data_IF_959417964198
#
_entry.id   IF_959417964198
#
_cell.length_a   1.000
_cell.length_b   1.000
_cell.length_c   1.000
_cell.angle_alpha   90.00
_cell.angle_beta   90.00
_cell.angle_gamma   90.00
#
_symmetry.space_group_name_H-M   'P 1'
#
loop_
_entity.id
_entity.type
_entity.pdbx_description
1 polymer ?
#
# COMPACT_ATOMS: atom_id res chain seq x y z
N UNK A 1 30.02 -19.14 28.46
CA UNK A 1 28.93 -18.30 28.06
C UNK A 1 27.43 -18.95 28.09
N UNK A 2 26.12 -18.67 28.53
CA UNK A 2 25.04 -19.48 28.49
C UNK A 2 25.26 -20.15 27.09
N UNK A 3 24.70 -21.23 26.71
CA UNK A 3 24.28 -21.67 25.30
C UNK A 3 22.80 -21.79 25.17
N UNK A 4 22.27 -20.51 25.38
CA UNK A 4 20.83 -20.11 25.10
C UNK A 4 20.56 -20.05 23.53
N UNK A 5 19.44 -20.51 23.25
CA UNK A 5 19.38 -20.40 21.70
C UNK A 5 18.15 -18.92 22.24
N UNK A 6 18.70 -18.17 21.46
CA UNK A 6 17.74 -17.20 21.51
C UNK A 6 16.57 -16.91 20.32
N UNK A 7 15.63 -16.57 20.12
CA UNK A 7 14.42 -15.77 19.26
C UNK A 7 14.33 -14.56 19.71
N UNK A 8 14.89 -13.73 18.56
CA UNK A 8 14.67 -12.27 18.20
C UNK A 8 13.41 -12.28 17.63
N UNK A 9 12.11 -12.02 18.17
CA UNK A 9 10.76 -11.83 17.10
C UNK A 9 10.68 -10.17 16.88
N UNK A 10 10.72 -9.68 15.86
CA UNK A 10 10.81 -8.19 15.49
C UNK A 10 9.12 -8.52 14.68
N UNK A 11 8.08 -7.06 15.48
CA UNK A 11 7.02 -7.14 14.67
C UNK A 11 7.44 -5.89 13.79
N UNK A 12 6.47 -5.45 12.62
CA UNK A 12 6.06 -4.69 11.77
C UNK A 12 7.84 -4.52 11.20
N UNK A 13 8.72 -5.59 10.64
CA UNK A 13 10.01 -5.04 10.34
C UNK A 13 10.53 -4.10 9.42
N UNK A 14 9.08 -4.07 8.16
CA UNK A 14 9.38 -3.18 7.56
C UNK A 14 9.38 -1.85 7.98
N UNK A 15 9.37 -1.55 8.95
CA UNK A 15 9.16 -0.21 9.35
C UNK A 15 10.61 0.61 9.52
N UNK A 16 11.74 -0.78 9.87
CA UNK A 16 13.25 -0.60 10.12
C UNK A 16 13.86 0.19 8.40
N UNK A 17 14.46 0.94 8.99
CA UNK A 17 15.20 1.45 7.67
C UNK A 17 16.48 0.23 7.45
N UNK A 18 17.20 0.52 5.85
CA UNK A 18 18.14 -0.68 5.76
C UNK A 18 19.27 -1.06 6.32
N UNK A 19 19.96 0.31 7.36
CA UNK A 19 20.96 0.44 8.29
C UNK A 19 20.17 -0.52 9.69
N UNK A 20 19.42 -0.27 9.79
CA UNK A 20 18.42 -1.31 11.11
C UNK A 20 18.43 -2.71 10.54
N UNK A 21 17.82 -2.90 9.47
CA UNK A 21 17.88 -4.35 8.81
C UNK A 21 19.13 -4.58 8.95
N UNK A 22 20.19 -4.08 8.67
CA UNK A 22 21.51 -4.93 8.52
C UNK A 22 22.64 -4.68 9.47
N UNK A 23 21.72 -4.31 10.71
CA UNK A 23 22.30 -4.92 12.25
C UNK A 23 21.84 -6.44 12.33
N UNK A 24 21.51 -6.91 11.82
CA UNK A 24 20.67 -8.47 12.26
C UNK A 24 21.46 -9.39 11.50
N UNK A 25 21.88 -8.94 10.36
CA UNK A 25 23.21 -10.02 9.72
C UNK A 25 23.96 -10.74 10.55
N UNK A 26 24.96 -10.11 11.14
CA UNK A 26 25.93 -11.08 11.63
C UNK A 26 25.68 -12.27 12.60
N UNK A 27 24.48 -11.35 13.97
CA UNK A 27 24.11 -12.20 15.08
C UNK A 27 23.44 -13.36 14.22
N UNK A 28 22.68 -13.23 12.80
CA UNK A 28 21.64 -14.51 12.23
C UNK A 28 22.49 -15.23 11.72
N UNK A 29 23.68 -14.64 11.41
CA UNK A 29 24.48 -15.65 10.16
C UNK A 29 25.62 -16.24 11.12
N UNK A 30 26.17 -16.22 12.38
CA UNK A 30 26.79 -16.66 13.16
C UNK A 30 25.90 -17.76 14.02
N UNK A 31 24.77 -17.84 14.17
CA UNK A 31 23.84 -18.69 15.02
C UNK A 31 23.17 -18.20 15.88
N UNK A 32 23.92 -16.84 16.61
CA UNK A 32 23.48 -16.01 17.77
C UNK A 32 21.92 -15.98 18.13
N UNK A 33 21.14 -15.55 17.28
CA UNK A 33 19.74 -15.38 16.81
C UNK A 33 19.00 -16.16 16.12
N UNK A 34 18.34 -16.47 16.63
CA UNK A 34 17.06 -16.94 15.29
C UNK A 34 16.05 -15.94 15.21
N UNK A 35 16.01 -15.12 14.13
CA UNK A 35 15.12 -14.02 13.70
C UNK A 35 13.59 -14.47 13.16
N UNK A 36 12.52 -13.80 14.04
CA UNK A 36 11.53 -14.05 13.10
C UNK A 36 10.48 -12.39 13.13
N UNK A 37 11.11 -12.32 11.90
CA UNK A 37 10.29 -11.14 11.28
C UNK A 37 8.77 -11.26 10.62
N UNK A 38 7.78 -10.43 11.28
CA UNK A 38 6.29 -10.58 10.95
C UNK A 38 6.33 -8.62 10.14
N UNK A 39 5.19 -9.00 9.28
CA UNK A 39 5.16 -7.96 8.59
C UNK A 39 3.67 -7.69 7.78
N UNK A 40 3.21 -6.91 7.34
CA UNK A 40 1.84 -7.25 6.87
C UNK A 40 2.16 -6.69 4.97
N UNK A 41 3.08 -6.38 5.47
CA UNK A 41 3.71 -5.57 4.02
C UNK A 41 4.47 -6.85 3.04
N UNK A 42 4.48 -7.00 1.62
CA UNK A 42 5.45 -7.52 0.97
C UNK A 42 6.95 -7.44 0.93
N UNK A 43 7.37 -8.51 1.80
CA UNK A 43 9.26 -8.63 2.28
C UNK A 43 9.33 -8.63 0.92
N UNK A 44 9.38 -8.99 -0.12
CA UNK A 44 10.16 -8.43 -1.32
C UNK A 44 10.70 -6.68 -1.63
N UNK A 45 9.87 -5.95 -0.91
CA UNK A 45 9.74 -4.22 -1.74
C UNK A 45 10.53 -4.09 -0.11
N UNK A 46 10.10 -3.48 1.17
CA UNK A 46 10.53 -3.31 2.46
C UNK A 46 11.62 -4.06 3.43
N UNK A 47 11.88 -5.32 2.99
CA UNK A 47 12.72 -5.97 3.52
C UNK A 47 14.20 -5.97 2.70
N UNK A 48 15.54 -5.98 3.19
CA UNK A 48 16.89 -6.23 2.37
C UNK A 48 16.89 -7.70 2.28
N UNK A 49 16.98 -7.58 0.44
CA UNK A 49 17.61 -8.74 0.04
C UNK A 49 18.64 -9.70 1.08
N UNK A 50 19.75 -9.23 1.63
CA UNK A 50 20.46 -9.84 2.33
C UNK A 50 19.71 -10.72 3.38
N UNK A 51 19.43 -9.64 4.17
CA UNK A 51 18.06 -10.35 5.00
C UNK A 51 17.00 -12.41 4.49
N UNK A 52 16.60 -11.48 3.36
CA UNK A 52 15.30 -12.53 2.93
C UNK A 52 16.21 -13.89 2.17
N UNK A 53 17.80 -13.46 1.90
CA UNK A 53 18.33 -14.77 1.69
C UNK A 53 18.66 -15.72 2.75
N UNK A 54 18.84 -15.14 3.94
CA UNK A 54 18.84 -15.88 5.46
C UNK A 54 17.19 -16.34 6.39
N UNK A 55 16.84 -15.59 5.16
CA UNK A 55 15.08 -15.74 6.45
C UNK A 55 14.16 -16.65 5.35
N UNK A 56 13.61 -17.86 5.75
CA UNK A 56 12.49 -18.42 5.32
C UNK A 56 11.36 -17.58 5.07
N UNK A 57 10.57 -17.02 4.30
CA UNK A 57 8.97 -16.46 3.80
C UNK A 57 7.96 -17.15 3.92
N UNK A 58 7.47 -16.84 4.62
CA UNK A 58 6.03 -18.06 5.43
C UNK A 58 4.84 -16.47 4.75
N UNK A 59 3.88 -16.90 3.57
CA UNK A 59 2.20 -16.32 3.81
C UNK A 59 1.65 -16.65 4.87
N UNK A 60 1.07 -16.15 5.55
CA UNK A 60 -0.16 -16.16 6.64
C UNK A 60 -1.36 -15.44 5.98
N UNK A 61 -2.56 -16.73 6.34
CA UNK A 61 -3.64 -16.29 5.33
C UNK A 61 -4.74 -16.00 6.70
N UNK A 62 -5.18 -14.98 6.35
CA UNK A 62 -6.09 -14.59 6.91
C UNK A 62 -7.33 -15.71 7.72
N UNK A 63 -7.27 -15.67 8.97
CA UNK A 63 -8.50 -16.31 9.48
C UNK A 63 -9.67 -16.50 8.04
N UNK A 64 -11.03 -17.81 8.02
CA UNK A 64 -11.90 -17.62 8.25
C UNK A 64 -13.01 -17.31 9.13
N UNK A 65 -14.12 -16.93 8.95
CA UNK A 65 -15.16 -16.86 9.80
C UNK A 65 -15.36 -17.96 10.87
N UNK A 66 -15.27 -19.31 10.47
CA UNK A 66 -15.25 -20.21 11.13
C UNK A 66 -14.08 -20.25 12.61
N UNK A 67 -13.04 -19.87 11.65
CA UNK A 67 -11.65 -20.04 12.62
C UNK A 67 -11.31 -19.12 13.41
N UNK A 68 -12.52 -17.89 13.22
CA UNK A 68 -12.54 -16.79 14.24
C UNK A 68 -13.47 -17.20 15.15
N UNK A 69 -14.60 -17.83 14.48
CA UNK A 69 -15.60 -18.37 16.10
C UNK A 69 -15.14 -19.44 16.78
N UNK A 70 -13.97 -20.42 16.29
CA UNK A 70 -13.36 -21.44 17.14
C UNK A 70 -12.56 -20.34 18.05
N UNK A 71 -11.96 -19.61 17.50
CA UNK A 71 -10.72 -18.81 18.48
C UNK A 71 -11.68 -17.86 19.69
N UNK A 72 -12.56 -17.36 19.22
CA UNK A 72 -13.70 -17.03 20.60
C UNK A 72 -14.04 -17.85 21.15
N UNK A 73 -14.89 -18.79 20.89
CA UNK A 73 -15.10 -19.87 22.07
C UNK A 73 -14.37 -20.82 22.40
N UNK A 74 -12.88 -20.51 22.12
CA UNK A 74 -11.91 -20.82 22.92
C UNK A 74 -11.55 -19.96 24.02
N UNK A 75 -11.76 -18.85 23.65
CA UNK A 75 -11.08 -17.66 24.49
C UNK A 75 -12.32 -17.68 25.59
N UNK A 76 -13.75 -17.57 25.60
CA UNK A 76 -15.09 -18.25 25.98
C UNK A 76 -14.90 -19.36 27.34
N UNK A 77 -14.15 -20.40 26.94
CA UNK A 77 -13.97 -21.51 27.94
C UNK A 77 -12.95 -20.72 28.43
N UNK A 78 -11.91 -20.39 28.24
CA UNK A 78 -10.66 -20.36 28.76
C UNK A 78 -10.56 -18.73 29.86
N UNK A 79 -11.60 -19.37 30.97
CA UNK A 79 -11.49 -17.53 31.72
C UNK A 79 -10.06 -16.89 32.75
N UNK A 80 -8.80 -17.90 32.54
CA UNK A 80 -7.47 -16.96 32.58
C UNK A 80 -6.77 -16.55 31.66
N UNK A 81 -7.07 -17.13 30.11
CA UNK A 81 -6.64 -16.66 29.02
C UNK A 81 -7.26 -15.19 28.18
N UNK A 82 -8.89 -15.12 28.42
CA UNK A 82 -9.45 -14.32 27.80
C UNK A 82 -9.46 -12.88 27.91
N UNK A 83 -8.45 -12.36 29.33
CA UNK A 83 -8.63 -11.02 29.54
C UNK A 83 -9.47 -11.08 30.81
N UNK A 84 -10.42 -12.24 30.81
CA UNK A 84 -11.14 -11.90 32.06
C UNK A 84 -10.80 -11.47 33.55
N UNK A 85 -9.46 -11.81 33.67
CA UNK A 85 -8.65 -11.59 34.80
C UNK A 85 -9.05 -10.36 34.70
N UNK A 86 -9.06 -9.20 34.30
CA UNK A 86 -8.97 -7.86 34.47
C UNK A 86 -10.19 -7.13 34.96
N UNK A 87 -11.23 -8.32 35.17
CA UNK A 87 -12.22 -7.62 35.87
C UNK A 87 -12.66 -7.97 37.36
N UNK A 88 -11.78 -9.04 37.94
CA UNK A 88 -11.12 -9.04 38.95
C UNK A 88 -10.63 -8.31 40.05
N UNK A 89 -9.85 -7.28 39.65
CA UNK A 89 -8.77 -6.24 40.31
C UNK A 89 -8.92 -4.96 39.84
N UNK A 90 -9.84 -4.76 39.15
CA UNK A 90 -10.40 -2.88 39.07
C UNK A 90 -11.42 -2.78 40.57
N UNK A 91 -11.50 -3.76 41.08
CA UNK A 91 -12.44 -3.31 42.66
C UNK A 91 -11.37 -3.28 43.87
N UNK A 92 -10.40 -3.92 44.15
CA UNK A 92 -10.03 -4.22 45.26
C UNK A 92 -8.70 -3.87 45.16
N UNK A 93 -8.33 -2.52 44.53
CA UNK A 93 -7.33 -1.53 45.36
C UNK A 93 -7.42 -0.28 45.88
N UNK A 94 -8.65 -0.89 46.54
CA UNK A 94 -8.85 0.25 47.85
C UNK A 94 -9.40 -0.52 49.07
N UNK A 95 -8.39 -1.35 49.89
CA UNK A 95 -7.67 -1.41 51.75
C UNK A 95 -6.87 -2.35 51.28
N UNK A 96 -5.80 -1.66 52.22
CA UNK A 96 -4.60 -2.40 52.55
C UNK A 96 -4.93 -3.61 53.71
N UNK A 97 -4.64 -4.47 53.56
CA UNK A 97 -5.43 -5.35 54.40
C UNK A 97 -4.21 -7.09 53.95
N UNK A 98 -3.58 -7.49 54.73
CA UNK A 98 -3.06 -9.03 54.95
C UNK A 98 -3.51 -10.03 53.99
N UNK A 99 -2.39 -11.01 53.64
CA UNK A 99 -2.15 -12.05 53.43
C UNK A 99 -3.00 -13.23 53.82
N UNK A 100 -4.46 -13.45 54.06
CA UNK A 100 -4.82 -14.89 54.58
C UNK A 100 -5.76 -15.51 52.83
N UNK A 101 -5.53 -16.69 53.02
CA UNK A 101 -5.85 -17.53 52.14
C UNK A 101 -7.48 -17.98 52.11
N UNK A 102 -8.43 -17.46 51.30
CA UNK A 102 -9.50 -17.87 50.68
C UNK A 102 -9.91 -18.24 49.46
N UNK A 103 -9.31 -19.11 48.81
CA UNK A 103 -9.51 -19.41 47.05
C UNK A 103 -10.40 -20.20 47.08
N UNK A 104 -11.87 -19.02 47.42
CA UNK A 104 -13.09 -19.75 47.15
C UNK A 104 -13.74 -18.25 46.36
N UNK A 105 -13.29 -17.71 45.60
CA UNK A 105 -13.56 -16.39 44.35
C UNK A 105 -14.61 -17.11 43.50
N UNK A 106 -15.79 -16.94 43.57
CA UNK A 106 -16.70 -17.26 42.69
C UNK A 106 -16.64 -16.99 41.22
N UNK A 107 -16.34 -18.07 40.57
CA UNK A 107 -16.31 -18.11 39.33
C UNK A 107 -17.10 -17.83 38.57
N UNK A 108 -17.00 -16.45 38.12
CA UNK A 108 -18.36 -15.81 37.24
C UNK A 108 -18.05 -16.38 35.85
N UNK A 109 -19.12 -16.96 35.19
CA UNK A 109 -19.21 -18.24 33.89
C UNK A 109 -19.82 -16.84 32.80
N UNK A 110 -19.14 -17.20 31.75
CA UNK A 110 -19.67 -16.12 30.50
C UNK A 110 -20.63 -17.09 29.32
N UNK A 111 -21.40 -16.47 29.48
CA UNK A 111 -22.60 -16.88 28.44
C UNK A 111 -22.88 -15.73 27.21
N UNK A 112 -22.12 -16.55 25.90
CA UNK A 112 -22.15 -15.73 25.04
C UNK A 112 -23.63 -16.40 23.97
N UNK A 113 -24.14 -15.04 22.89
CA UNK A 113 -25.15 -16.04 22.25
C UNK A 113 -24.32 -15.98 20.75
N UNK A 114 -24.99 -17.58 20.26
CA UNK A 114 -24.04 -18.12 19.20
C UNK A 114 -24.21 -16.72 17.83
N UNK A 115 -25.40 -16.13 17.85
CA UNK A 115 -25.19 -14.79 16.96
C UNK A 115 -24.46 -13.36 17.43
N UNK A 116 -24.04 -13.54 18.51
CA UNK A 116 -23.02 -12.58 19.00
C UNK A 116 -21.29 -12.97 18.32
N UNK A 117 -21.59 -14.23 18.63
CA UNK A 117 -19.70 -15.30 18.31
C UNK A 117 -20.20 -14.90 16.83
N UNK A 118 -20.86 -15.39 16.03
CA UNK A 118 -20.59 -15.22 14.42
C UNK A 118 -21.03 -13.90 13.95
N UNK A 119 -21.59 -12.98 14.73
CA UNK A 119 -21.82 -11.38 14.38
C UNK A 119 -20.04 -10.89 14.06
N UNK A 120 -19.25 -11.30 15.59
CA UNK A 120 -18.06 -10.64 15.85
C UNK A 120 -16.90 -11.30 15.25
N UNK A 121 -17.14 -12.40 14.37
CA UNK A 121 -16.14 -13.56 13.75
C UNK A 121 -16.45 -12.76 12.59
N UNK A 122 -17.91 -12.65 11.85
CA UNK A 122 -17.93 -12.38 10.21
C UNK A 122 -17.47 -10.51 10.18
N UNK A 123 -17.51 -9.72 11.46
CA UNK A 123 -17.42 -8.57 11.19
C UNK A 123 -15.38 -8.36 11.50
N UNK A 124 -14.73 -9.16 12.23
CA UNK A 124 -13.82 -8.96 11.97
C UNK A 124 -12.95 -9.54 10.96
N UNK A 125 -13.29 -9.89 10.09
CA UNK A 125 -12.54 -10.09 8.87
C UNK A 125 -11.51 -10.95 8.38
N UNK A 126 -11.48 -11.64 9.56
CA UNK A 126 -10.15 -12.85 9.70
C UNK A 126 -9.05 -12.31 10.78
N UNK A 127 -9.22 -11.27 11.63
CA UNK A 127 -8.66 -10.81 12.44
C UNK A 127 -8.97 -11.24 13.75
N UNK A 128 -7.97 -11.97 13.88
CA UNK A 128 -8.38 -12.81 15.55
C UNK A 128 -8.25 -11.72 16.28
N UNK A 129 -6.92 -11.08 16.63
CA UNK A 129 -7.09 -9.71 17.60
C UNK A 129 -7.74 -8.57 17.59
N UNK A 130 -8.15 -8.32 16.90
CA UNK A 130 -9.39 -7.42 16.45
C UNK A 130 -11.02 -7.77 17.41
N UNK A 131 -11.00 -9.32 16.94
CA UNK A 131 -11.99 -10.11 17.23
C UNK A 131 -11.81 -10.64 19.28
N UNK A 132 -10.80 -10.66 19.52
CA UNK A 132 -10.62 -10.64 20.64
C UNK A 132 -10.70 -9.13 21.61
N UNK A 133 -10.11 -8.24 21.10
CA UNK A 133 -10.14 -6.79 21.99
C UNK A 133 -11.58 -6.46 21.86
N UNK A 134 -12.68 -6.83 20.38
CA UNK A 134 -14.00 -6.19 20.89
C UNK A 134 -14.41 -7.56 21.45
N UNK A 135 -14.54 -8.45 21.69
CA UNK A 135 -14.69 -9.29 22.40
C UNK A 135 -14.88 -8.89 24.18
N UNK A 136 -13.55 -8.83 24.83
CA UNK A 136 -13.02 -7.88 25.77
C UNK A 136 -13.89 -6.61 26.26
N UNK A 137 -14.24 -5.91 25.42
CA UNK A 137 -15.22 -4.92 25.35
C UNK A 137 -16.54 -5.20 25.38
N UNK A 138 -16.81 -6.39 24.60
CA UNK A 138 -18.26 -6.44 24.72
C UNK A 138 -18.61 -6.91 26.00
N UNK A 139 -17.79 -7.96 26.69
CA UNK A 139 -17.53 -8.40 28.29
C UNK A 139 -17.96 -7.53 29.29
N UNK A 140 -16.85 -6.01 28.96
CA UNK A 140 -16.53 -5.19 30.15
C UNK A 140 -17.75 -4.31 30.01
N UNK A 141 -19.23 -4.44 29.24
CA UNK A 141 -19.97 -3.36 28.66
C UNK A 141 -21.26 -4.51 29.03
N UNK A 142 -21.09 -5.96 29.35
CA UNK A 142 -22.08 -6.78 29.25
C UNK A 142 -23.01 -7.40 30.73
N UNK A 143 -24.39 -7.30 30.59
CA UNK A 143 -25.17 -6.94 32.11
C UNK A 143 -24.65 -8.18 32.90
N UNK A 144 -24.49 -8.20 34.39
CA UNK A 144 -24.29 -9.23 35.02
C UNK A 144 -25.52 -9.59 35.81
N UNK A 145 -25.78 -10.92 35.30
CA UNK A 145 -27.07 -11.78 36.27
C UNK A 145 -26.37 -11.86 37.55
N UNK A 146 -26.64 -10.81 38.65
CA UNK A 146 -25.75 -11.67 39.73
C UNK A 146 -26.41 -12.25 41.03
N UNK A 147 -27.91 -12.55 40.29
CA UNK A 147 -28.52 -14.14 40.64
C UNK A 147 -27.50 -15.48 41.26
N UNK A 148 -27.26 -15.70 39.55
CA UNK A 148 -26.10 -16.54 38.75
C UNK A 148 -24.90 -16.38 38.72
N UNK A 149 -24.48 -15.12 38.71
CA UNK A 149 -22.83 -14.83 38.85
C UNK A 149 -22.47 -15.13 37.15
N UNK A 150 -23.58 -14.71 36.45
CA UNK A 150 -23.15 -14.99 34.85
C UNK A 150 -23.04 -13.55 33.92
N UNK A 151 -22.13 -13.49 33.02
CA UNK A 151 -22.06 -12.50 32.05
C UNK A 151 -22.37 -12.68 30.82
N UNK A 152 -23.60 -12.52 30.01
CA UNK A 152 -24.51 -12.17 29.04
C UNK A 152 -24.30 -11.22 27.72
N UNK A 153 -23.35 -12.34 27.12
CA UNK A 153 -22.63 -11.16 26.10
C UNK A 153 -24.26 -11.73 24.44
N UNK A 154 -25.19 -10.59 24.33
CA UNK A 154 -25.85 -10.76 23.42
C UNK A 154 -25.61 -9.71 21.95
N UNK A 155 -26.19 -10.05 20.94
CA UNK A 155 -25.53 -9.97 19.56
C UNK A 155 -25.92 -8.19 19.69
N UNK A 156 -26.85 -7.57 20.61
CA UNK A 156 -26.59 -6.05 20.24
C UNK A 156 -25.13 -5.70 21.58
N UNK A 157 -24.95 -5.73 22.06
CA UNK A 157 -23.23 -5.35 22.89
C UNK A 157 -22.00 -5.39 21.69
N UNK A 158 -22.01 -6.93 20.97
CA UNK A 158 -21.13 -6.67 19.99
C UNK A 158 -21.57 -6.19 19.08
N UNK A 159 -22.59 -4.91 18.94
CA UNK A 159 -23.42 -4.59 17.40
C UNK A 159 -23.01 -2.79 18.10
N UNK A 160 -22.67 -2.44 19.15
CA UNK A 160 -22.03 -1.57 19.79
C UNK A 160 -20.65 -1.06 19.47
N UNK A 161 -20.00 -2.62 19.79
CA UNK A 161 -18.73 -2.55 19.47
C UNK A 161 -18.01 -2.00 18.22
N UNK A 162 -18.91 -2.07 17.22
CA UNK A 162 -18.72 -1.67 15.43
C UNK A 162 -19.07 -0.33 15.70
N UNK A 163 -20.38 0.22 15.86
CA UNK A 163 -21.22 1.40 15.59
C UNK A 163 -20.49 2.51 16.06
N UNK A 164 -19.07 2.99 16.34
CA UNK A 164 -18.06 3.53 16.24
C UNK A 164 -16.70 3.08 15.87
N UNK A 165 -17.08 1.80 15.14
CA UNK A 165 -15.71 1.51 14.04
C UNK A 165 -16.67 1.27 12.93
N UNK A 166 -16.63 2.45 12.37
CA UNK A 166 -17.01 2.65 10.63
C UNK A 166 -15.13 2.49 9.85
N UNK A 167 -14.36 1.33 11.15
CA UNK A 167 -12.92 2.05 10.39
C UNK A 167 -13.48 -0.02 9.08
N UNK A 168 -14.10 0.61 8.06
CA UNK A 168 -13.76 -0.55 6.98
C UNK A 168 -12.34 -0.94 7.16
N UNK A 169 -11.89 -2.27 7.09
CA UNK A 169 -10.73 -2.92 7.16
C UNK A 169 -9.84 -2.58 6.34
N UNK A 170 -9.69 -1.11 5.91
CA UNK A 170 -8.74 -0.43 5.37
C UNK A 170 -7.22 -0.37 6.17
N UNK A 171 -6.35 -1.47 5.74
CA UNK A 171 -5.34 -1.47 6.70
C UNK A 171 -4.74 -0.25 6.00
N UNK A 172 -4.35 0.35 6.39
CA UNK A 172 -2.90 1.59 5.64
C UNK A 172 -1.32 0.90 5.21
N UNK A 173 -1.38 0.18 6.08
CA UNK A 173 -0.29 -0.71 6.02
C UNK A 173 0.03 -1.74 5.71
N UNK A 174 -0.81 -2.25 4.56
CA UNK A 174 -0.59 -4.02 3.92
C UNK A 174 -0.89 -3.45 2.61
N UNK A 175 -0.69 -5.50 2.30
CA UNK A 175 -1.43 -5.35 1.17
C UNK A 175 -2.37 -5.03 0.16
N UNK A 176 -3.90 -4.94 1.31
CA UNK A 176 -4.92 -4.11 1.20
C UNK A 176 -5.04 -2.29 0.46
N UNK A 177 -3.70 -1.77 0.67
CA UNK A 177 -3.69 -0.37 0.41
C UNK A 177 -3.07 -0.64 -1.12
N UNK A 178 -2.40 -1.55 -1.24
CA UNK A 178 -1.64 -1.72 -2.67
C UNK A 178 -2.74 -2.31 -3.39
N UNK A 179 -3.89 -3.39 -3.15
CA UNK A 179 -4.75 -3.81 -3.66
C UNK A 179 -5.70 -2.67 -4.03
N UNK A 180 -6.26 -1.62 -3.59
CA UNK A 180 -7.29 -1.45 -3.71
C UNK A 180 -6.53 0.01 -4.86
N UNK A 181 -5.51 0.43 -4.69
CA UNK A 181 -5.32 1.77 -5.38
C UNK A 181 -4.76 1.35 -6.28
N UNK A 182 -4.37 -0.13 -6.83
CA UNK A 182 -4.22 -0.76 -8.32
C UNK A 182 -5.53 -1.02 -8.52
N UNK A 183 -6.64 -1.17 -7.88
CA UNK A 183 -8.10 -1.28 -8.29
C UNK A 183 -8.28 -0.21 -8.93
N UNK A 184 -8.29 0.69 -8.01
CA UNK A 184 -8.61 2.27 -8.68
C UNK A 184 -7.71 2.53 -10.20
N UNK A 185 -6.90 2.22 -9.92
CA UNK A 185 -5.84 2.83 -11.38
C UNK A 185 -6.66 1.73 -12.31
N UNK A 186 -6.81 0.46 -12.53
CA UNK A 186 -7.24 -0.15 -13.16
C UNK A 186 -8.63 0.07 -14.07
N UNK A 187 -9.57 0.48 -13.07
CA UNK A 187 -10.91 0.74 -13.12
C UNK A 187 -10.79 2.31 -13.79
N UNK A 188 -10.08 3.28 -13.85
CA UNK A 188 -9.68 4.48 -14.10
C UNK A 188 -9.27 4.05 -15.82
N UNK A 189 -8.34 3.07 -16.28
CA UNK A 189 -7.86 2.46 -16.98
C UNK A 189 -8.70 2.02 -18.43
N UNK A 190 -9.66 1.36 -17.46
CA UNK A 190 -10.78 0.52 -18.13
C UNK A 190 -12.06 1.62 -18.38
N UNK A 191 -11.98 2.73 -18.15
CA UNK A 191 -12.77 3.13 -18.54
C UNK A 191 -14.40 3.55 -17.75
N UNK A 192 -14.26 2.60 -16.51
CA UNK A 192 -15.22 2.45 -15.55
C UNK A 192 -15.61 3.21 -14.38
N UNK A 193 -16.04 4.39 -14.58
CA UNK A 193 -16.39 5.54 -13.71
C UNK A 193 -17.05 5.15 -12.24
N UNK A 194 -17.85 4.39 -12.33
CA UNK A 194 -18.68 3.67 -10.89
C UNK A 194 -17.85 2.71 -9.94
N UNK A 195 -17.17 2.10 -10.94
CA UNK A 195 -15.66 1.17 -10.40
C UNK A 195 -14.80 2.36 -9.38
N UNK A 196 -14.57 2.78 -10.43
CA UNK A 196 -13.83 4.41 -10.36
C UNK A 196 -13.73 4.58 -8.85
N UNK A 197 -15.10 5.63 -8.64
CA UNK A 197 -15.81 6.21 -7.39
C UNK A 197 -15.90 5.31 -6.02
N UNK A 198 -16.37 4.46 -6.22
CA UNK A 198 -16.18 3.11 -5.85
C UNK A 198 -15.20 2.62 -4.75
N UNK A 199 -13.86 2.43 -5.42
CA UNK A 199 -12.49 2.32 -5.00
C UNK A 199 -11.86 3.42 -4.34
N UNK A 200 -11.97 4.16 -4.78
CA UNK A 200 -11.82 5.71 -4.21
C UNK A 200 -12.34 6.04 -3.01
N UNK A 201 -14.02 5.83 -2.68
CA UNK A 201 -14.41 5.82 -1.69
C UNK A 201 -14.31 4.84 -0.38
N UNK A 202 -13.87 3.39 -1.02
CA UNK A 202 -12.81 2.94 -0.13
C UNK A 202 -12.11 3.05 0.83
N UNK A 203 -10.94 4.00 -0.13
CA UNK A 203 -9.85 4.14 0.08
C UNK A 203 -9.92 5.79 1.11
N UNK A 204 -10.55 6.38 0.85
CA UNK A 204 -10.94 7.84 1.96
C UNK A 204 -11.71 7.56 2.72
N UNK A 205 -12.77 6.89 3.25
CA UNK A 205 -13.58 5.99 3.80
C UNK A 205 -12.76 5.09 4.65
N UNK A 206 -11.54 4.46 3.83
CA UNK A 206 -10.71 3.64 4.78
C UNK A 206 -9.87 4.36 5.76
N UNK A 207 -9.92 6.07 5.34
CA UNK A 207 -9.31 6.83 5.80
C UNK A 207 -7.66 7.22 5.22
N UNK A 208 -7.51 6.65 4.01
CA UNK A 208 -6.07 6.46 3.25
C UNK A 208 -5.64 8.39 3.25
N UNK A 209 -4.21 8.57 3.08
CA UNK A 209 -3.89 9.64 2.74
C UNK A 209 -4.63 9.91 1.50
N UNK A 210 -5.14 11.29 1.62
CA UNK A 210 -5.91 11.38 0.50
C UNK A 210 -4.82 12.44 -1.01
N UNK A 211 -3.72 12.66 -0.40
CA UNK A 211 -2.81 12.68 -1.05
C UNK A 211 -1.93 11.58 -1.74
N UNK A 212 -1.93 10.52 -1.13
CA UNK A 212 -1.38 9.69 -2.00
C UNK A 212 -2.26 9.55 -2.89
N UNK A 213 -3.88 9.11 -3.22
CA UNK A 213 -4.32 9.33 -4.15
C UNK A 213 -4.52 9.81 -5.04
N UNK A 214 -4.22 11.58 -4.91
CA UNK A 214 -3.66 12.42 -5.69
C UNK A 214 -2.70 12.43 -6.20
N UNK A 215 -1.65 11.80 -5.76
CA UNK A 215 -0.38 11.96 -6.73
C UNK A 215 -0.47 10.51 -7.67
N UNK A 216 -1.44 9.37 -7.36
CA UNK A 216 -1.73 8.07 -8.18
C UNK A 216 -2.45 8.88 -9.53
N UNK A 217 -4.07 9.57 -9.24
CA UNK A 217 -4.78 10.48 -10.28
C UNK A 217 -3.02 11.22 -11.28
N UNK A 218 -2.43 11.99 -10.59
CA UNK A 218 -1.53 12.53 -11.55
C UNK A 218 -0.69 11.75 -12.33
N UNK A 219 -0.46 10.55 -11.86
CA UNK A 219 0.07 9.51 -12.38
C UNK A 219 -0.77 8.74 -13.28
N UNK A 220 -2.03 8.56 -13.71
CA UNK A 220 -3.03 8.21 -14.53
C UNK A 220 -2.97 9.27 -15.29
N UNK A 221 -3.18 10.59 -15.09
CA UNK A 221 -3.77 11.85 -16.23
C UNK A 221 -2.20 11.14 -17.36
N UNK A 222 -0.72 11.52 -16.91
CA UNK A 222 0.21 11.43 -17.63
C UNK A 222 0.38 9.67 -18.69
N UNK A 223 -0.09 8.43 -17.57
CA UNK A 223 0.27 7.59 -17.94
C UNK A 223 -0.72 6.80 -18.91
N UNK A 224 -2.61 7.05 -18.95
CA UNK A 224 -3.20 6.18 -19.18
C UNK A 224 -4.34 7.05 -19.72
N UNK A 225 -4.29 8.20 -19.44
CA UNK A 225 -4.65 9.45 -20.72
C UNK A 225 -4.11 9.93 -21.33
N UNK A 226 -2.62 10.34 -21.04
CA UNK A 226 -1.84 10.93 -21.95
C UNK A 226 -2.00 12.07 -22.88
N UNK A 227 -1.31 11.94 -24.17
CA UNK A 227 -1.56 13.11 -25.46
C UNK A 227 -3.29 13.19 -25.91
N UNK A 228 -3.88 11.46 -25.61
CA UNK A 228 -5.19 11.97 -25.84
C UNK A 228 -6.69 13.14 -25.20
N UNK A 229 -5.88 13.49 -23.84
CA UNK A 229 -6.44 14.51 -23.03
C UNK A 229 -5.28 15.02 -22.22
N UNK A 230 -4.34 15.23 -22.58
CA UNK A 230 -3.35 16.42 -21.97
C UNK A 230 -3.96 17.77 -20.87
N UNK A 231 -5.21 18.12 -21.40
CA UNK A 231 -5.39 19.30 -19.98
C UNK A 231 -5.84 18.67 -19.17
N UNK A 232 -6.18 17.09 -18.47
CA UNK A 232 -6.53 16.61 -17.62
C UNK A 232 -5.49 16.45 -16.42
N UNK A 233 -4.00 16.10 -17.34
CA UNK A 233 -2.84 16.47 -15.99
C UNK A 233 -3.07 17.75 -15.40
N UNK A 234 -2.81 18.83 -15.71
CA UNK A 234 -2.40 20.29 -14.74
C UNK A 234 -4.35 19.92 -14.14
N UNK A 235 -5.31 19.66 -14.48
CA UNK A 235 -6.54 19.12 -13.34
C UNK A 235 -6.33 18.61 -12.08
N UNK A 236 -5.26 17.25 -12.42
CA UNK A 236 -4.94 16.37 -11.69
C UNK A 236 -4.04 17.28 -10.56
N UNK A 237 -2.98 17.65 -10.96
CA UNK A 237 -2.18 18.79 -10.02
C UNK A 237 -3.17 19.40 -9.79
N UNK A 238 -4.24 20.27 -9.85
CA UNK A 238 -4.85 20.98 -9.39
C UNK A 238 -5.61 20.48 -8.19
N UNK A 239 -6.38 19.19 -8.51
CA UNK A 239 -6.58 18.26 -7.46
C UNK A 239 -5.83 17.97 -5.99
N UNK A 240 -4.84 17.87 -6.61
CA UNK A 240 -3.53 17.41 -5.27
C UNK A 240 -3.39 18.69 -4.30
N UNK A 241 -3.20 19.82 -5.35
CA UNK A 241 -3.11 20.97 -4.29
C UNK A 241 -4.32 21.53 -3.34
N UNK A 242 -5.67 20.89 -4.09
CA UNK A 242 -6.95 21.63 -3.69
C UNK A 242 -7.16 20.61 -2.40
N UNK A 243 -6.45 19.24 -2.60
CA UNK A 243 -6.85 17.98 -1.33
C UNK A 243 -5.68 18.45 -0.23
N UNK A 244 -4.75 19.19 -0.40
CA UNK A 244 -3.78 19.52 0.49
C UNK A 244 -4.15 20.70 1.21
N UNK A 245 -4.74 21.83 0.37
CA UNK A 245 -5.06 23.19 0.92
C UNK A 245 -6.85 22.75 2.09
N UNK A 246 -7.59 22.03 1.60
CA UNK A 246 -9.10 21.92 2.00
C UNK A 246 -8.73 20.65 3.05
N UNK A 247 -7.89 19.21 2.70
CA UNK A 247 -7.85 18.42 3.22
C UNK A 247 -9.50 17.30 3.51
N UNK A 248 -9.69 16.37 4.44
CA UNK A 248 -10.40 15.75 4.48
C UNK A 248 -11.63 16.54 5.39
N UNK A 249 -12.83 15.90 5.59
CA UNK A 249 -13.65 15.12 4.67
C UNK A 249 -14.00 16.36 3.09
N UNK A 250 -13.46 17.37 3.13
CA UNK A 250 -14.11 18.60 2.12
C UNK A 250 -13.42 17.85 0.73
N UNK A 251 -12.34 17.64 0.69
CA UNK A 251 -11.78 17.20 -0.47
C UNK A 251 -11.85 15.79 -1.40
N UNK A 252 -12.93 15.24 -0.81
CA UNK A 252 -13.13 14.10 -1.38
C UNK A 252 -14.04 14.07 -2.83
N UNK A 253 -14.66 14.78 -2.66
CA UNK A 253 -15.30 15.50 -3.58
C UNK A 253 -14.40 15.98 -4.51
N UNK A 254 -13.21 16.53 -4.31
CA UNK A 254 -12.38 17.07 -5.31
C UNK A 254 -11.35 16.26 -6.33
N UNK A 255 -11.24 14.93 -5.12
CA UNK A 255 -10.35 13.63 -6.10
C UNK A 255 -11.64 13.06 -6.76
N UNK A 256 -12.99 12.69 -6.67
CA UNK A 256 -13.91 11.96 -7.12
C UNK A 256 -14.38 13.00 -8.32
N UNK A 257 -14.13 13.74 -8.18
CA UNK A 257 -14.45 14.80 -9.43
C UNK A 257 -13.28 14.57 -10.74
N UNK A 258 -12.31 14.78 -10.21
CA UNK A 258 -11.14 14.30 -10.94
C UNK A 258 -11.14 13.04 -11.50
N UNK A 259 -11.15 11.92 -10.62
CA UNK A 259 -11.03 10.40 -10.93
C UNK A 259 -11.88 10.17 -11.97
N UNK A 260 -13.04 10.73 -12.07
CA UNK A 260 -14.27 10.52 -13.06
C UNK A 260 -13.67 11.25 -14.43
N UNK A 261 -13.08 12.54 -14.50
CA UNK A 261 -12.81 12.96 -15.25
C UNK A 261 -11.88 12.45 -16.08
N UNK A 262 -10.57 11.75 -15.34
CA UNK A 262 -9.49 10.86 -16.18
C UNK A 262 -10.61 9.02 -16.58
N UNK A 263 -11.64 8.81 -15.79
CA UNK A 263 -12.26 7.79 -16.36
C UNK A 263 -12.64 7.83 -17.13
N UNK A 264 -13.10 8.79 -17.69
CA UNK A 264 -14.60 9.34 -19.03
C UNK A 264 -13.64 9.90 -19.90
N UNK A 265 -11.97 10.28 -19.73
CA UNK A 265 -11.02 10.62 -20.51
C UNK A 265 -10.56 9.77 -21.71
N UNK A 266 -10.57 9.82 -23.05
CA UNK A 266 -9.89 8.91 -24.29
C UNK A 266 -8.79 8.39 -23.78
N UNK A 267 -8.47 7.92 -23.85
CA UNK A 267 -7.07 6.88 -23.15
C UNK A 267 -5.43 6.51 -24.01
N UNK A 268 -4.92 7.15 -23.99
CA UNK A 268 -3.41 7.04 -24.70
C UNK A 268 -2.11 6.63 -24.02
N UNK A 269 -1.69 5.75 -23.64
CA UNK A 269 -0.16 5.40 -23.66
C UNK A 269 0.75 5.59 -24.29
N UNK A 270 0.41 5.99 -25.19
CA UNK A 270 1.59 6.56 -26.50
C UNK A 270 2.76 6.99 -25.67
N UNK A 271 3.13 8.33 -25.42
CA UNK A 271 3.89 8.68 -24.44
C UNK A 271 5.10 8.17 -23.34
N UNK A 272 4.20 6.94 -22.66
CA UNK A 272 4.18 6.23 -21.56
C UNK A 272 5.21 4.89 -22.44
N UNK A 273 4.49 4.13 -23.17
CA UNK A 273 4.60 2.97 -24.15
C UNK A 273 6.57 3.62 -24.80
N UNK A 274 6.28 4.99 -25.75
CA UNK A 274 7.74 5.75 -26.03
C UNK A 274 8.39 5.96 -25.18
N UNK A 275 8.61 6.47 -23.85
CA UNK A 275 9.63 6.57 -23.13
C UNK A 275 10.06 5.60 -22.50
N UNK A 276 9.19 4.42 -22.08
CA UNK A 276 9.74 2.72 -21.80
C UNK A 276 10.44 2.50 -23.04
N UNK A 277 10.13 2.56 -24.01
CA UNK A 277 11.34 2.15 -25.31
C UNK A 277 12.73 3.08 -25.57
N UNK A 278 12.44 4.08 -25.20
CA UNK A 278 13.69 4.67 -24.75
C UNK A 278 14.22 4.51 -23.89
N UNK A 279 13.88 4.49 -22.61
CA UNK A 279 14.27 3.50 -21.68
C UNK A 279 15.29 2.23 -21.80
N UNK A 280 14.72 1.46 -22.59
CA UNK A 280 14.81 0.08 -22.79
C UNK A 280 16.12 0.73 -23.82
N UNK A 281 16.02 1.13 -25.05
CA UNK A 281 17.49 1.16 -25.66
C UNK A 281 18.47 1.55 -25.43
N UNK A 282 18.30 2.53 -23.85
CA UNK A 282 20.31 3.05 -22.90
C UNK A 282 20.28 1.60 -22.57
N UNK A 283 19.34 0.89 -21.74
CA UNK A 283 19.78 -0.13 -20.78
C UNK A 283 20.65 -1.13 -21.71
N UNK A 284 19.66 -1.69 -22.71
CA UNK A 284 20.20 -2.84 -23.64
C UNK A 284 21.23 -2.24 -24.45
N UNK A 285 21.66 -0.84 -24.76
CA UNK A 285 23.03 -1.07 -25.11
C UNK A 285 24.14 -1.66 -24.81
N UNK A 286 24.77 -2.28 -25.91
CA UNK A 286 25.69 -2.96 -26.16
C UNK A 286 27.06 -2.72 -26.81
N UNK A 287 26.72 -1.74 -27.66
CA UNK A 287 27.86 -1.08 -28.73
C UNK A 287 28.76 -0.73 -27.92
N UNK A 288 29.51 -0.60 -26.91
CA UNK A 288 29.89 0.18 -26.29
C UNK A 288 29.74 1.48 -25.32
N UNK A 289 30.39 2.40 -24.91
CA UNK A 289 30.01 3.91 -24.70
C UNK A 289 28.82 4.28 -25.24
N UNK A 290 27.45 4.79 -24.53
CA UNK A 290 26.29 5.49 -25.00
C UNK A 290 26.69 6.34 -26.34
N UNK A 291 25.82 6.85 -27.69
CA UNK A 291 26.11 7.38 -28.93
C UNK A 291 26.07 9.26 -28.00
N UNK A 292 28.00 10.01 -28.35
CA UNK A 292 27.66 10.95 -28.17
C UNK A 292 26.21 12.04 -28.38
N UNK A 293 26.34 13.14 -28.27
CA UNK A 293 25.53 14.14 -28.69
C UNK A 293 25.66 14.42 -30.01
N UNK A 294 25.14 14.74 -31.25
CA UNK A 294 25.35 15.31 -32.54
C UNK A 294 26.34 16.57 -32.04
N UNK A 295 27.29 16.92 -33.15
CA UNK A 295 27.94 18.33 -32.82
C UNK A 295 26.98 19.41 -33.01
N UNK A 296 25.89 19.27 -34.14
CA UNK A 296 25.51 20.60 -34.13
C UNK A 296 24.20 20.50 -33.55
N UNK A 297 23.74 20.40 -32.90
CA UNK A 297 22.90 20.22 -31.71
C UNK A 297 23.29 20.33 -30.14
N UNK A 298 24.80 20.63 -30.38
CA UNK A 298 25.61 20.89 -28.46
C UNK A 298 25.66 21.79 -28.29
N UNK A 299 25.62 22.95 -27.47
CA UNK A 299 25.71 23.93 -26.44
C UNK A 299 27.22 24.26 -27.21
N UNK A 300 27.37 25.83 -27.48
CA UNK A 300 28.51 26.42 -28.14
C UNK A 300 29.13 27.49 -27.70
N UNK A 301 29.01 27.88 -25.95
CA UNK A 301 29.08 29.14 -25.42
C UNK A 301 30.17 29.98 -25.10
N UNK A 302 31.67 29.02 -25.39
CA UNK A 302 32.45 29.73 -25.60
C UNK A 302 32.99 29.49 -26.95
N UNK A 303 34.35 30.47 -27.41
CA UNK A 303 35.27 30.29 -28.68
C UNK A 303 35.46 29.49 -29.12
N UNK A 304 36.36 28.58 -28.09
CA UNK A 304 37.10 27.49 -28.60
C UNK A 304 36.02 26.20 -28.85
N UNK A 305 34.83 26.26 -28.64
CA UNK A 305 33.93 25.33 -28.83
C UNK A 305 33.13 25.88 -30.03
N UNK A 306 33.04 27.07 -30.91
CA UNK A 306 32.56 27.15 -31.76
C UNK A 306 34.02 26.70 -32.76
N UNK A 307 35.06 27.36 -32.59
CA UNK A 307 36.09 26.82 -33.44
C UNK A 307 36.35 25.40 -33.63
N UNK A 308 36.04 24.51 -32.89
CA UNK A 308 35.92 23.23 -32.36
C UNK A 308 34.24 22.27 -32.87
N UNK A 309 33.76 23.65 -34.03
CA UNK A 309 32.42 23.07 -34.91
C UNK A 309 31.13 22.69 -33.85
N UNK A 310 31.38 23.51 -32.91
CA UNK A 310 30.15 22.88 -31.88
C UNK A 310 28.91 23.52 -32.37
N UNK A 311 28.02 23.31 -32.21
CA UNK A 311 26.42 24.06 -32.86
C UNK A 311 26.45 24.48 -34.74
N UNK A 312 27.75 24.39 -35.36
CA UNK A 312 28.09 24.39 -36.64
C UNK A 312 26.79 23.52 -37.77
N UNK A 313 26.22 24.47 -38.61
CA UNK A 313 25.24 23.57 -39.10
C UNK A 313 24.06 23.57 -38.68
N UNK A 314 23.92 23.75 -37.54
CA UNK A 314 22.82 24.02 -36.26
C UNK A 314 21.44 24.83 -37.15
N UNK A 315 20.20 24.79 -37.57
CA UNK A 315 19.26 25.25 -38.17
C UNK A 315 18.15 25.39 -36.97
N UNK A 316 18.05 26.43 -36.61
CA UNK A 316 17.07 26.87 -35.96
C UNK A 316 15.73 26.87 -36.23
N UNK A 317 14.76 26.06 -36.43
CA UNK A 317 13.54 25.78 -36.56
C UNK A 317 12.20 26.81 -37.20
N UNK A 318 12.33 28.21 -35.96
CA UNK A 318 11.74 28.74 -36.58
C UNK A 318 11.90 29.91 -37.64
N UNK A 319 13.39 29.97 -37.90
CA UNK A 319 13.83 30.52 -39.02
C UNK A 319 13.48 29.76 -40.41
N UNK A 320 13.65 28.16 -40.40
CA UNK A 320 13.64 27.30 -41.70
C UNK A 320 12.52 27.10 -42.03
N UNK A 321 12.17 26.98 -43.25
CA UNK A 321 10.76 26.13 -43.66
C UNK A 321 11.27 24.50 -43.59
N UNK A 322 9.67 23.48 -43.35
CA UNK A 322 10.02 22.63 -43.14
C UNK A 322 11.08 21.53 -44.47
N UNK A 323 11.06 21.97 -45.71
CA UNK A 323 11.72 21.89 -46.94
C UNK A 323 13.25 21.68 -46.59
N UNK A 324 13.80 23.13 -46.28
CA UNK A 324 14.73 23.30 -46.16
C UNK A 324 15.77 23.07 -44.31
N UNK A 325 14.50 21.42 -43.59
CA UNK A 325 15.05 21.41 -42.09
C UNK A 325 15.00 19.78 -42.30
N UNK A 326 14.58 19.36 -43.82
CA UNK A 326 14.64 18.17 -44.60
C UNK A 326 15.88 16.92 -43.63
N UNK A 327 17.32 17.74 -43.56
CA UNK A 327 18.15 16.47 -43.92
C UNK A 327 18.72 16.73 -42.20
N UNK A 328 18.48 17.76 -41.61
CA UNK A 328 18.38 17.99 -40.02
C UNK A 328 17.80 16.92 -38.85
N UNK A 329 18.69 16.30 -38.73
CA UNK A 329 18.54 15.10 -37.72
C UNK A 329 18.93 15.18 -36.03
N UNK A 330 18.35 15.10 -35.11
CA UNK A 330 18.13 15.04 -33.54
C UNK A 330 18.83 13.69 -32.54
N UNK A 331 18.56 12.45 -33.38
CA UNK A 331 18.88 11.44 -32.58
C UNK A 331 20.48 11.19 -33.44
N UNK A 332 21.48 10.82 -32.52
CA UNK A 332 22.28 10.40 -33.16
C UNK A 332 22.82 9.12 -33.65
N UNK A 333 23.55 9.17 -34.99
CA UNK A 333 23.91 8.57 -35.87
C UNK A 333 23.53 7.13 -35.96
N UNK A 334 23.81 6.47 -34.82
CA UNK A 334 23.52 5.12 -34.46
C UNK A 334 22.03 4.69 -33.83
N UNK A 335 21.19 6.07 -33.90
CA UNK A 335 20.14 5.66 -33.74
C UNK A 335 18.72 5.90 -34.95
N UNK A 336 19.38 7.10 -36.17
CA UNK A 336 18.61 7.56 -37.02
C UNK A 336 17.81 6.18 -37.65
N UNK A 337 16.76 6.81 -37.95
CA UNK A 337 15.74 5.96 -37.93
C UNK A 337 14.85 5.24 -37.14
N UNK A 338 15.04 5.38 -35.88
CA UNK A 338 14.36 4.58 -35.03
C UNK A 338 13.20 5.79 -34.22
N UNK A 339 12.35 4.92 -34.50
CA UNK A 339 10.95 5.95 -33.99
C UNK A 339 10.28 5.27 -32.72
N UNK A 340 10.83 6.30 -31.55
CA UNK A 340 9.93 5.42 -29.93
C UNK A 340 8.53 5.34 -30.27
N UNK A 341 7.93 5.62 -30.95
CA UNK A 341 6.65 5.90 -30.92
C UNK A 341 5.52 4.85 -31.70
N UNK A 342 6.57 3.98 -32.48
CA UNK A 342 6.38 2.94 -33.62
C UNK A 342 6.47 1.79 -32.76
N UNK A 343 5.44 0.63 -32.60
CA UNK A 343 6.19 -0.45 -32.21
C UNK A 343 7.03 -1.21 -33.17
N UNK A 344 7.97 -1.99 -32.60
CA UNK A 344 9.17 -2.90 -33.74
C UNK A 344 7.98 -3.64 -34.21
N UNK A 345 8.04 -3.95 -35.31
CA UNK A 345 6.75 -4.64 -35.90
C UNK A 345 7.11 -5.94 -35.43
N UNK A 346 6.64 -6.83 -34.54
CA UNK A 346 6.66 -8.06 -34.16
C UNK A 346 6.30 -9.22 -35.51
N UNK A 347 6.36 -9.73 -36.04
CA UNK A 347 6.16 -10.25 -37.07
C UNK A 347 4.89 -11.40 -36.38
N UNK A 348 3.94 -11.00 -35.81
CA UNK A 348 2.51 -11.15 -35.58
C UNK A 348 1.48 -10.92 -36.49
N UNK A 349 1.69 -10.16 -37.32
CA UNK A 349 0.69 -9.65 -38.19
C UNK A 349 1.18 -10.20 -39.42
N UNK A 350 2.03 -10.52 -39.93
CA UNK A 350 1.90 -10.93 -41.12
C UNK A 350 1.32 -12.42 -41.26
N UNK A 351 0.46 -13.12 -40.54
CA UNK A 351 -0.48 -14.32 -40.89
C UNK A 351 -2.01 -14.08 -39.84
N UNK A 352 -2.63 -13.23 -40.92
CA UNK A 352 -3.75 -13.10 -41.17
C UNK A 352 -4.22 -12.42 -42.69
#
# INVERSE_FOLDING_TARGET
MFRRRTIVFVDEIHRFNKSQQDFFLPPVEDGTITLIGATTENPSFEVNNALLSRCRVYTLKKHTPESIEKIIRRALRDHAAGGVRSLKQSETQSNGGSLDQDDNANEVSIEAEDEAVKYLATQCAGDARAALNCLEMALQTAPMDTEKQVLRVSATHVKHCFAHRQTLFYDRNADMHYDVISALHKSIRGSDENATLYWLARMLEGGENPLYVARRLIRVASEDVGLAAPELLPMAVSAYQAAHFVGMPECDVVLAHVATMLARAPKSIEVYAAYKRAKQSIHEWNKGALPDVPLHIRNAPTKLMKELGYAKGYKYNPHYTAEELKDQTYLPDELLGTNFFEEAKTNRDAEC
#
